data_IF_132406719679
#
_entry.id   IF_132406719679
#
_cell.length_a   1.000
_cell.length_b   1.000
_cell.length_c   1.000
_cell.angle_alpha   90.00
_cell.angle_beta   90.00
_cell.angle_gamma   90.00
#
_symmetry.space_group_name_H-M   'P 1'
#
loop_
_entity.id
_entity.type
_entity.pdbx_description
1 polymer ?
#
# COMPACT_ATOMS: atom_id res chain seq x y z
N UNK A 1 -15.00 30.13 -1.97
CA UNK A 1 -14.51 28.87 -1.19
C UNK A 1 -14.01 28.05 -2.34
N UNK A 2 -12.74 27.39 -2.27
CA UNK A 2 -12.62 26.60 -3.31
C UNK A 2 -12.47 25.31 -3.50
N UNK A 3 -13.37 24.59 -3.97
CA UNK A 3 -13.60 23.17 -3.60
C UNK A 3 -13.15 22.69 -4.46
N UNK A 4 -11.41 22.41 -3.92
CA UNK A 4 -10.14 21.90 -4.36
C UNK A 4 -11.15 19.86 -4.92
N UNK A 5 -11.45 19.50 -5.37
CA UNK A 5 -11.46 18.28 -6.44
C UNK A 5 -10.57 17.83 -6.56
N UNK A 6 -9.73 17.16 -5.44
CA UNK A 6 -8.74 16.66 -5.69
C UNK A 6 -8.67 15.89 -6.53
N UNK A 7 -8.13 15.59 -7.73
CA UNK A 7 -8.43 14.51 -8.38
C UNK A 7 -8.75 13.00 -8.11
N UNK A 8 -9.82 12.73 -9.15
CA UNK A 8 -10.63 11.31 -8.97
C UNK A 8 -9.44 10.56 -8.51
N UNK A 9 -8.69 10.13 -7.47
CA UNK A 9 -7.66 9.15 -7.56
C UNK A 9 -7.85 7.52 -8.11
N UNK A 10 -6.85 7.36 -9.04
CA UNK A 10 -6.78 6.23 -9.45
C UNK A 10 -6.55 5.32 -8.64
N UNK A 11 -7.21 3.59 -8.40
CA UNK A 11 -7.38 2.74 -7.70
C UNK A 11 -6.21 2.52 -6.67
N UNK A 12 -4.90 2.66 -7.81
CA UNK A 12 -3.78 2.39 -6.82
C UNK A 12 -3.31 3.88 -5.86
N UNK A 13 -3.49 4.78 -5.97
CA UNK A 13 -3.72 5.80 -5.59
C UNK A 13 -4.58 5.33 -4.22
N UNK A 14 -4.94 5.42 -4.47
CA UNK A 14 -6.39 5.59 -3.52
C UNK A 14 -6.02 4.24 -2.24
N UNK A 15 -5.48 2.67 -2.85
CA UNK A 15 -4.79 2.20 -2.08
C UNK A 15 -3.49 2.66 -1.32
N UNK A 16 -2.41 3.21 -2.18
CA UNK A 16 -1.06 4.08 -1.90
C UNK A 16 -1.64 4.71 -0.71
N UNK A 17 -2.19 5.81 -0.64
CA UNK A 17 -2.62 6.54 -0.02
C UNK A 17 -3.16 5.94 2.04
N UNK A 18 -4.17 5.01 1.33
CA UNK A 18 -4.64 3.79 2.68
C UNK A 18 -3.78 3.45 3.44
N UNK A 19 -2.65 2.59 2.35
CA UNK A 19 -1.76 1.91 3.05
C UNK A 19 -0.52 3.07 3.63
N UNK A 20 -0.15 4.10 3.06
CA UNK A 20 0.62 5.40 4.15
C UNK A 20 -0.22 5.63 4.98
N UNK A 21 -1.45 5.41 5.17
CA UNK A 21 -2.03 6.36 6.89
C UNK A 21 -2.46 5.77 7.48
N UNK A 22 -1.67 4.03 7.16
CA UNK A 22 -1.57 2.97 8.08
C UNK A 22 -0.40 2.51 8.45
N UNK A 23 0.14 3.13 8.03
CA UNK A 23 2.27 2.66 8.37
C UNK A 23 2.08 0.70 7.64
N UNK A 24 1.69 1.03 6.59
CA UNK A 24 1.22 -0.65 6.14
C UNK A 24 2.01 -0.56 4.67
N UNK A 25 3.09 -1.70 4.87
CA UNK A 25 4.12 -1.48 3.78
C UNK A 25 3.75 -3.02 2.75
N UNK A 26 3.92 -2.53 1.72
CA UNK A 26 4.31 -4.35 0.63
C UNK A 26 5.46 -4.75 1.00
N UNK A 27 6.16 -6.61 1.44
CA UNK A 27 6.67 -6.95 1.48
C UNK A 27 6.77 -8.19 0.94
N UNK A 28 8.11 -8.93 0.37
CA UNK A 28 8.46 -9.91 0.04
C UNK A 28 8.62 -11.60 1.90
N UNK A 29 7.63 -12.04 1.77
CA UNK A 29 7.88 -13.01 2.69
C UNK A 29 8.80 -14.08 2.56
N UNK A 30 9.25 -14.87 3.66
CA UNK A 30 10.07 -15.72 3.49
C UNK A 30 9.96 -17.03 2.61
N UNK A 31 9.09 -16.96 2.27
CA UNK A 31 8.67 -17.80 1.35
C UNK A 31 8.22 -17.64 -0.56
N UNK A 32 8.65 -16.07 -0.49
CA UNK A 32 8.77 -15.49 -1.78
C UNK A 32 7.58 -14.72 -2.28
N UNK A 33 6.68 -14.90 -1.24
CA UNK A 33 5.01 -14.26 -1.48
C UNK A 33 5.50 -12.57 -1.35
N UNK A 34 5.09 -12.36 -2.13
CA UNK A 34 4.35 -10.23 -1.69
C UNK A 34 3.01 -10.43 -1.17
N UNK A 35 2.87 -9.73 0.13
CA UNK A 35 2.05 -9.32 0.73
C UNK A 35 2.47 -8.00 1.91
N UNK A 36 1.30 -7.78 2.51
CA UNK A 36 1.62 -6.70 3.31
C UNK A 36 2.29 -6.75 4.90
N UNK A 37 2.87 -6.09 5.02
CA UNK A 37 3.34 -5.80 6.56
C UNK A 37 3.02 -4.45 7.49
N UNK A 38 2.29 -4.74 8.74
CA UNK A 38 1.92 -3.54 9.64
C UNK A 38 3.10 -3.12 10.27
N UNK A 39 4.00 -2.01 10.35
CA UNK A 39 4.78 -1.64 11.36
C UNK A 39 4.53 -1.45 12.96
N UNK A 40 3.69 -1.56 13.20
CA UNK A 40 3.36 -1.43 14.59
C UNK A 40 3.44 -2.70 15.35
N UNK A 41 3.34 -3.85 14.46
CA UNK A 41 3.33 -5.22 14.91
C UNK A 41 1.70 -5.67 15.04
N UNK A 42 0.48 -4.71 14.21
CA UNK A 42 -1.07 -5.46 14.57
C UNK A 42 -1.55 -5.85 13.13
N UNK A 43 -2.22 -6.92 13.08
CA UNK A 43 -2.86 -7.64 12.56
C UNK A 43 -4.36 -7.28 12.29
N UNK A 44 -4.53 -6.59 11.98
CA UNK A 44 -5.89 -5.47 11.05
C UNK A 44 -6.23 -6.46 9.83
N UNK A 45 -5.24 -6.11 8.90
CA UNK A 45 -5.72 -7.36 7.75
C UNK A 45 -5.75 -8.77 8.08
N UNK A 46 -7.02 -9.26 7.44
CA UNK A 46 -6.80 -10.80 7.19
C UNK A 46 -5.66 -11.12 6.14
N UNK A 47 -5.17 -12.27 6.57
CA UNK A 47 -4.13 -12.94 5.20
C UNK A 47 -4.75 -12.52 3.97
N UNK A 48 -5.69 -12.85 3.38
CA UNK A 48 -6.71 -13.22 2.16
C UNK A 48 -6.46 -11.25 1.22
N UNK A 49 -6.93 -10.64 2.40
CA UNK A 49 -7.46 -8.94 2.14
C UNK A 49 -5.83 -8.37 1.96
N UNK A 50 -4.50 -8.94 2.60
CA UNK A 50 -3.55 -8.79 2.05
C UNK A 50 -2.88 -9.24 0.86
N UNK A 51 -2.92 -10.25 0.54
CA UNK A 51 -2.75 -10.84 -0.71
C UNK A 51 -3.62 -10.19 -1.86
N UNK A 52 -4.99 -9.56 -1.93
CA UNK A 52 -5.84 -9.19 -2.99
C UNK A 52 -5.20 -7.93 -3.37
N UNK A 53 -5.27 -7.52 -1.80
CA UNK A 53 -4.51 -5.74 -2.01
C UNK A 53 -3.34 -5.59 -3.04
N UNK A 54 -2.05 -6.77 -2.71
CA UNK A 54 -0.51 -6.98 -3.10
C UNK A 54 -0.94 -7.12 -4.47
N UNK A 55 -2.45 -8.00 -5.24
CA UNK A 55 -2.30 -8.68 -6.34
C UNK A 55 -2.78 -6.83 -7.05
N UNK A 56 -3.88 -6.34 -6.82
CA UNK A 56 -4.61 -5.15 -7.29
C UNK A 56 -3.10 -3.94 -7.58
N UNK A 57 -2.24 -4.21 -6.65
CA UNK A 57 -1.07 -2.99 -6.61
C UNK A 57 0.08 -3.63 -7.71
N UNK A 58 -0.04 -4.56 -8.25
CA UNK A 58 0.24 -4.85 -9.28
C UNK A 58 2.05 -5.70 -9.42
N UNK A 59 1.85 -5.65 -7.56
CA UNK A 59 3.58 -6.45 -7.72
C UNK A 59 3.65 -8.10 -7.79
N UNK A 60 4.39 -7.95 -8.77
CA UNK A 60 4.65 -9.27 -9.96
C UNK A 60 6.23 -9.73 -9.51
N UNK A 61 7.12 -8.37 -8.97
CA UNK A 61 8.64 -8.45 -9.08
C UNK A 61 9.05 -7.46 -7.94
N UNK A 62 10.38 -8.15 -7.78
CA UNK A 62 11.35 -7.11 -6.61
C UNK A 62 11.44 -5.85 -6.71
N UNK A 63 11.04 -5.19 -8.29
CA UNK A 63 11.41 -3.97 -8.66
C UNK A 63 10.10 -3.11 -8.04
N UNK A 64 8.98 -3.76 -8.82
CA UNK A 64 7.41 -3.35 -7.91
C UNK A 64 7.32 -3.16 -6.43
N UNK A 65 8.09 -3.86 -6.30
CA UNK A 65 8.20 -4.06 -4.59
C UNK A 65 8.57 -2.83 -3.88
N UNK A 66 9.65 -2.21 -4.52
CA UNK A 66 10.39 -1.59 -4.03
C UNK A 66 10.16 -0.42 -4.56
N UNK A 67 9.38 0.52 -5.72
CA UNK A 67 8.39 1.16 -5.92
C UNK A 67 7.58 1.67 -5.57
N UNK A 68 6.39 0.17 -4.95
CA UNK A 68 5.95 0.42 -4.02
C UNK A 68 5.96 0.73 -3.28
N UNK A 69 6.80 0.35 -2.45
CA UNK A 69 7.08 0.37 -0.84
C UNK A 69 8.05 2.16 -0.93
N UNK A 70 8.37 2.85 -1.67
CA UNK A 70 8.98 4.16 -2.30
C UNK A 70 7.55 5.24 -2.00
N UNK A 71 6.69 4.54 -3.26
CA UNK A 71 5.39 5.21 -3.39
C UNK A 71 4.64 5.44 -2.06
N UNK A 72 4.38 4.65 -0.98
CA UNK A 72 3.66 4.43 0.44
C UNK A 72 4.73 5.19 1.37
N UNK A 73 5.84 4.80 1.12
CA UNK A 73 6.80 5.54 2.44
C UNK A 73 6.76 7.42 2.25
N UNK A 74 6.51 7.39 1.29
CA UNK A 74 6.59 9.51 0.44
C UNK A 74 5.52 9.85 0.44
N UNK A 75 4.14 9.15 0.26
CA UNK A 75 3.00 9.69 0.28
C UNK A 75 2.44 10.46 1.53
N UNK A 76 2.27 11.75 0.66
CA UNK A 76 1.58 12.56 1.65
C UNK A 76 0.47 12.00 2.93
N UNK A 77 0.68 12.42 4.13
CA UNK A 77 -0.48 11.85 4.97
C UNK A 77 -1.20 13.14 5.17
N UNK A 78 -2.24 12.63 6.03
CA UNK A 78 -3.34 13.74 6.37
C UNK A 78 -3.36 13.93 7.69
N UNK A 79 -2.22 15.05 8.06
CA UNK A 79 -2.29 15.76 9.65
C UNK A 79 -3.50 15.62 10.40
#
# INVERSE_FOLDING_TARGET
MKISLRPIMGETEMAVSWLAERNILPHKSWNGRYTLKETDGSSRLGPAAKLLIVDNLGISSDEDLDEMRNMVRNHPRWD
#
